data_IF_686266376905
#
_entry.id   IF_686266376905
#
_cell.length_a   1.000
_cell.length_b   1.000
_cell.length_c   1.000
_cell.angle_alpha   90.00
_cell.angle_beta   90.00
_cell.angle_gamma   90.00
#
_symmetry.space_group_name_H-M   'P 1'
#
loop_
_entity.id
_entity.type
_entity.pdbx_description
1 polymer ?
#
# COMPACT_ATOMS: atom_id res chain seq x y z
N UNK A 1 -20.21 76.28 -7.56
CA UNK A 1 -21.18 74.95 -6.55
C UNK A 1 -20.84 73.89 -6.77
N UNK A 2 -20.22 73.14 -6.35
CA UNK A 2 -19.95 71.63 -6.08
C UNK A 2 -19.64 71.24 -7.04
N UNK A 3 -18.54 70.39 -8.18
CA UNK A 3 -17.55 69.02 -7.34
C UNK A 3 -19.00 67.61 -7.36
N UNK A 4 -18.37 66.73 -8.73
CA UNK A 4 -17.54 65.71 -8.84
C UNK A 4 -17.45 64.50 -7.36
N UNK A 5 -17.71 63.31 -7.80
CA UNK A 5 -17.24 62.12 -7.48
C UNK A 5 -17.94 61.45 -5.89
N UNK A 6 -18.95 59.96 -6.06
CA UNK A 6 -18.93 59.23 -5.29
C UNK A 6 -20.48 58.34 -5.58
N UNK A 7 -20.45 57.28 -5.58
CA UNK A 7 -19.16 56.42 -4.95
C UNK A 7 -19.86 54.82 -5.65
N UNK A 8 -19.09 54.34 -6.52
CA UNK A 8 -19.83 52.77 -6.72
C UNK A 8 -19.82 52.36 -5.13
N UNK A 9 -20.88 51.78 -5.26
CA UNK A 9 -21.43 50.76 -3.83
C UNK A 9 -20.81 49.13 -4.26
N UNK A 10 -19.83 48.74 -4.61
CA UNK A 10 -18.73 47.54 -4.65
C UNK A 10 -18.26 47.32 -3.20
N UNK A 11 -18.99 46.58 -1.85
CA UNK A 11 -18.76 46.06 -0.95
C UNK A 11 -18.55 44.84 -1.42
N UNK A 12 -17.10 45.03 -1.69
CA UNK A 12 -16.39 43.22 -1.74
C UNK A 12 -16.74 42.66 -0.73
N UNK A 13 -17.85 41.87 -0.87
CA UNK A 13 -18.08 40.61 0.26
C UNK A 13 -16.64 39.92 -0.12
N UNK A 14 -15.45 39.74 1.27
CA UNK A 14 -14.30 38.91 1.26
C UNK A 14 -14.38 37.69 1.35
N UNK A 15 -14.84 36.72 0.26
CA UNK A 15 -14.85 35.38 0.55
C UNK A 15 -13.29 35.24 0.78
N UNK A 16 -12.96 35.28 1.94
CA UNK A 16 -11.90 34.45 2.65
C UNK A 16 -12.21 33.28 2.91
N UNK A 17 -12.66 32.69 1.60
CA UNK A 17 -11.91 30.72 1.79
C UNK A 17 -10.80 30.98 2.29
N UNK A 18 -10.85 30.98 3.68
CA UNK A 18 -9.65 30.07 4.24
C UNK A 18 -9.68 28.63 3.25
N UNK A 19 -8.75 28.57 2.40
CA UNK A 19 -8.18 27.30 2.19
C UNK A 19 -7.03 26.73 3.46
N UNK A 20 -8.29 25.96 4.46
CA UNK A 20 -7.15 25.20 5.41
C UNK A 20 -6.82 24.37 4.75
N UNK A 21 -5.45 24.77 4.11
CA UNK A 21 -4.31 23.63 4.02
C UNK A 21 -4.46 22.49 4.81
N UNK A 22 -4.58 20.97 4.60
CA UNK A 22 -4.69 20.30 5.86
C UNK A 22 -3.31 20.11 6.34
N UNK A 23 -3.00 20.60 7.39
CA UNK A 23 -1.32 20.80 8.00
C UNK A 23 -1.11 19.53 7.84
N UNK A 24 -0.54 18.72 7.14
CA UNK A 24 -0.14 17.43 7.68
C UNK A 24 0.12 17.22 9.02
N UNK A 25 -0.59 16.24 9.57
CA UNK A 25 -0.13 16.03 11.15
C UNK A 25 0.63 14.60 10.82
N UNK A 26 2.61 14.90 11.25
CA UNK A 26 2.95 13.40 11.47
C UNK A 26 4.18 14.14 11.64
N UNK A 27 5.41 12.98 11.95
CA UNK A 27 6.99 13.19 11.59
C UNK A 27 7.84 12.41 10.88
N UNK A 28 8.75 12.87 10.80
CA UNK A 28 9.81 11.78 10.26
C UNK A 28 11.13 11.52 11.01
N UNK A 29 10.79 10.58 11.55
CA UNK A 29 12.59 10.14 12.61
C UNK A 29 13.27 9.02 11.62
N UNK A 30 14.69 8.25 12.34
CA UNK A 30 15.13 7.14 11.66
C UNK A 30 14.88 6.07 12.57
N UNK A 31 14.98 5.11 11.77
CA UNK A 31 15.45 3.75 12.98
C UNK A 31 16.30 3.25 12.28
N UNK A 32 17.46 2.64 13.39
CA UNK A 32 18.40 1.82 13.19
C UNK A 32 19.46 2.26 13.32
N UNK A 33 20.97 1.85 12.71
CA UNK A 33 21.89 2.06 12.86
C UNK A 33 23.16 2.46 11.66
N UNK A 34 24.05 3.54 11.61
CA UNK A 34 24.66 3.12 10.47
C UNK A 34 24.34 3.03 8.94
N UNK A 35 25.11 1.95 8.17
CA UNK A 35 24.23 1.93 7.02
C UNK A 35 23.18 1.36 6.88
N UNK A 36 22.38 1.11 8.20
CA UNK A 36 21.13 0.18 8.22
C UNK A 36 19.70 1.31 8.92
N UNK A 37 20.22 2.52 8.65
CA UNK A 37 19.38 3.74 8.88
C UNK A 37 18.26 3.66 7.68
N UNK A 38 17.08 3.70 8.91
CA UNK A 38 15.70 3.66 7.52
C UNK A 38 14.78 4.48 8.06
N UNK A 39 14.47 5.49 7.36
CA UNK A 39 13.36 6.39 7.25
C UNK A 39 11.91 6.35 8.43
N UNK A 40 11.73 6.42 9.57
CA UNK A 40 10.57 6.03 9.71
C UNK A 40 9.53 7.48 10.06
N UNK A 41 8.50 7.60 9.11
CA UNK A 41 7.32 8.19 9.33
C UNK A 41 6.24 8.20 10.65
N UNK A 42 5.88 8.69 10.81
CA UNK A 42 4.85 8.62 12.18
C UNK A 42 3.22 9.59 11.70
N UNK A 43 2.67 9.08 10.63
CA UNK A 43 1.23 10.13 10.13
C UNK A 43 0.07 9.90 10.78
N UNK A 44 -1.14 11.06 10.78
CA UNK A 44 -2.05 10.87 11.98
C UNK A 44 -2.97 11.52 10.62
N UNK A 45 -4.26 10.96 10.50
CA UNK A 45 -5.63 11.58 9.89
C UNK A 45 -6.35 10.65 9.19
N UNK A 46 -7.26 11.26 8.35
CA UNK A 46 -7.70 10.91 7.10
C UNK A 46 -6.74 10.13 6.14
N UNK A 47 -7.52 9.25 5.57
CA UNK A 47 -6.53 8.50 3.94
C UNK A 47 -5.46 9.89 3.30
N UNK A 48 -6.28 10.90 3.01
CA UNK A 48 -5.97 12.52 2.28
C UNK A 48 -5.03 12.83 3.11
N UNK A 49 -5.38 13.05 4.41
CA UNK A 49 -4.02 13.37 5.48
C UNK A 49 -2.75 12.98 5.67
N UNK A 50 -3.09 11.87 6.19
CA UNK A 50 -1.90 10.80 5.68
C UNK A 50 -1.07 10.78 4.74
N UNK A 51 -1.40 10.38 3.71
CA UNK A 51 -1.19 10.38 2.07
C UNK A 51 -0.32 11.97 1.90
N UNK A 52 -0.89 12.95 2.36
CA UNK A 52 -0.25 14.73 2.25
C UNK A 52 0.53 14.30 3.24
N UNK A 53 0.52 13.71 4.73
CA UNK A 53 2.20 13.64 5.27
C UNK A 53 3.10 12.85 4.35
N UNK A 54 2.63 12.09 4.36
CA UNK A 54 4.25 11.38 3.55
C UNK A 54 4.83 11.82 2.28
N UNK A 55 3.74 12.13 1.49
CA UNK A 55 4.37 12.84 0.43
C UNK A 55 4.97 13.99 0.67
N UNK A 56 4.94 15.02 1.90
CA UNK A 56 5.91 16.26 2.48
C UNK A 56 6.36 15.90 2.85
N UNK A 57 6.98 14.62 4.05
CA UNK A 57 8.02 14.81 4.91
C UNK A 57 9.06 13.98 3.90
N UNK A 58 9.13 13.24 3.13
CA UNK A 58 9.89 12.50 1.79
C UNK A 58 9.34 12.41 0.41
N UNK A 59 9.49 14.05 0.78
CA UNK A 59 9.07 15.04 -1.00
C UNK A 59 10.21 14.53 -1.95
N UNK A 60 11.49 14.64 -1.42
CA UNK A 60 12.37 14.28 -2.58
C UNK A 60 12.80 13.10 -2.93
N UNK A 61 12.69 11.64 -1.79
CA UNK A 61 12.28 10.92 -2.06
C UNK A 61 11.37 10.32 -2.80
N UNK A 62 10.37 10.55 -3.03
CA UNK A 62 8.98 10.60 -3.44
C UNK A 62 9.45 10.45 -4.83
N UNK A 63 9.59 11.93 -5.01
CA UNK A 63 10.06 12.24 -6.63
C UNK A 63 10.88 11.10 -7.46
N UNK A 64 11.77 10.76 -6.40
CA UNK A 64 12.67 9.76 -7.14
C UNK A 64 12.49 8.05 -7.15
N UNK A 65 11.54 7.96 -6.43
CA UNK A 65 11.18 6.26 -6.22
C UNK A 65 10.18 6.64 -7.05
N UNK A 66 8.74 7.57 -7.29
CA UNK A 66 7.95 7.41 -8.20
C UNK A 66 8.06 7.37 -9.43
N UNK A 67 9.10 8.31 -10.21
CA UNK A 67 9.51 8.58 -11.56
C UNK A 67 10.47 8.14 -11.86
N UNK A 68 10.95 7.57 -10.81
CA UNK A 68 12.24 6.27 -11.18
C UNK A 68 12.09 5.27 -11.41
N UNK A 69 11.29 4.55 -10.50
CA UNK A 69 10.41 3.35 -10.75
C UNK A 69 9.60 3.06 -12.38
N UNK A 70 8.64 4.55 -13.08
CA UNK A 70 7.79 4.34 -14.09
C UNK A 70 8.51 4.29 -14.79
N UNK A 71 9.73 4.90 -14.88
CA UNK A 71 11.09 5.68 -16.07
C UNK A 71 11.17 4.14 -16.16
N UNK A 72 11.91 3.44 -14.99
CA UNK A 72 12.51 2.43 -15.04
C UNK A 72 12.01 0.78 -15.86
N UNK A 73 10.64 1.52 -15.28
CA UNK A 73 9.49 0.05 -15.89
C UNK A 73 9.61 -0.08 -17.55
N UNK A 74 9.13 1.35 -17.92
CA UNK A 74 9.03 1.95 -19.20
C UNK A 74 10.36 1.39 -20.17
N UNK A 75 11.45 1.61 -19.58
CA UNK A 75 12.73 1.14 -20.09
C UNK A 75 12.82 -0.56 -20.22
N UNK A 76 11.91 -0.96 -19.41
CA UNK A 76 11.86 -2.74 -19.45
C UNK A 76 11.07 -3.28 -20.33
N UNK A 77 9.94 -2.64 -20.53
CA UNK A 77 8.65 -3.03 -21.38
C UNK A 77 8.05 -1.62 -21.60
N UNK A 78 8.11 -1.16 -22.75
CA UNK A 78 7.75 -0.08 -23.01
C UNK A 78 6.33 -0.01 -23.62
N UNK A 79 5.65 -1.09 -23.88
CA UNK A 79 4.36 -1.38 -24.21
C UNK A 79 3.73 -1.76 -23.28
N UNK A 80 4.08 -2.70 -22.52
CA UNK A 80 3.50 -3.11 -20.90
C UNK A 80 3.23 -1.83 -20.01
N UNK A 81 4.39 -1.23 -19.64
CA UNK A 81 4.24 -0.02 -18.99
C UNK A 81 4.28 1.31 -19.69
N UNK A 82 3.32 1.28 -20.89
CA UNK A 82 2.99 2.80 -21.38
C UNK A 82 1.76 3.52 -20.46
N UNK A 83 1.72 4.55 -20.93
CA UNK A 83 0.28 5.46 -20.28
C UNK A 83 -0.79 4.85 -20.83
N UNK A 84 -1.17 4.43 -21.62
CA UNK A 84 -2.16 3.99 -22.37
C UNK A 84 -2.64 2.29 -21.60
N UNK A 85 -1.92 1.96 -21.27
CA UNK A 85 -2.01 0.38 -20.51
C UNK A 85 -1.98 0.44 -19.11
N UNK A 86 -1.44 1.15 -18.21
CA UNK A 86 -1.42 2.19 -16.99
C UNK A 86 -2.69 2.59 -16.57
N UNK A 87 -3.16 3.49 -17.47
CA UNK A 87 -4.40 4.19 -17.78
C UNK A 87 -5.77 3.11 -17.21
N UNK A 88 -5.42 2.11 -18.45
CA UNK A 88 -6.18 0.90 -18.53
C UNK A 88 -6.13 0.15 -17.48
N UNK A 89 -5.75 -0.08 -16.86
CA UNK A 89 -5.15 -0.87 -15.73
C UNK A 89 -6.07 -0.06 -14.36
N UNK A 90 -5.63 0.95 -14.04
CA UNK A 90 -6.46 1.66 -13.13
C UNK A 90 -7.91 1.84 -13.49
N UNK A 91 -8.03 2.44 -14.87
CA UNK A 91 -9.72 2.12 -15.05
C UNK A 91 -10.29 0.96 -14.70
N UNK A 92 -10.34 -0.26 -14.93
CA UNK A 92 -10.15 -1.72 -14.69
C UNK A 92 -10.18 -1.88 -13.01
N UNK A 93 -9.44 -1.34 -12.25
CA UNK A 93 -8.98 -1.72 -11.03
C UNK A 93 -9.98 -0.79 -9.70
N UNK A 94 -10.14 0.56 -10.58
CA UNK A 94 -10.32 1.62 -9.53
C UNK A 94 -11.59 1.55 -8.85
N UNK A 95 -12.48 0.81 -9.71
CA UNK A 95 -14.16 0.68 -9.38
C UNK A 95 -14.24 -0.29 -7.94
N UNK A 96 -13.44 -1.10 -8.02
CA UNK A 96 -13.01 -2.53 -7.28
C UNK A 96 -12.10 -1.71 -5.73
N UNK A 97 -11.57 -0.58 -6.06
CA UNK A 97 -10.75 0.33 -4.80
C UNK A 97 -11.10 1.15 -4.39
N UNK A 98 -11.13 0.48 -2.75
CA UNK A 98 -11.87 1.82 -1.77
C UNK A 98 -11.49 3.24 -1.85
N UNK A 99 -12.28 4.03 -1.84
CA UNK A 99 -11.96 4.98 -1.45
C UNK A 99 -10.48 6.08 -0.84
N UNK A 100 -10.61 5.52 0.07
CA UNK A 100 -9.50 5.77 1.17
C UNK A 100 -8.15 5.67 0.70
N UNK A 101 -8.07 4.48 -0.40
CA UNK A 101 -6.77 4.32 -1.33
C UNK A 101 -6.38 5.29 -2.58
N UNK A 102 -7.74 5.77 -2.95
CA UNK A 102 -7.77 7.05 -3.82
C UNK A 102 -7.13 7.79 -3.11
N UNK A 103 -7.69 8.75 -1.99
CA UNK A 103 -7.49 10.24 -1.55
C UNK A 103 -5.78 9.76 -0.59
N UNK A 104 -5.74 8.87 -0.38
CA UNK A 104 -4.01 8.29 0.08
C UNK A 104 -3.51 8.80 -1.05
N UNK A 105 -3.41 8.35 -2.42
CA UNK A 105 -2.58 8.76 -3.68
C UNK A 105 -2.78 10.24 -4.24
N UNK A 106 -3.93 10.89 -3.79
CA UNK A 106 -5.02 12.40 -3.91
C UNK A 106 -3.51 13.39 -3.03
N UNK A 107 -3.28 12.69 -1.39
CA UNK A 107 -2.32 13.09 -0.90
C UNK A 107 -1.17 13.10 -1.50
N UNK A 108 -0.68 11.87 -1.34
CA UNK A 108 0.61 11.68 -2.50
C UNK A 108 1.24 12.44 -2.76
N UNK A 109 0.04 12.54 -4.02
CA UNK A 109 0.68 13.56 -4.89
C UNK A 109 0.70 15.17 -4.59
N UNK A 110 -0.68 15.87 -3.84
CA UNK A 110 -0.24 17.03 -3.56
C UNK A 110 0.95 17.53 -2.46
N UNK A 111 1.31 16.34 -1.55
CA UNK A 111 2.32 16.75 0.03
C UNK A 111 3.38 16.78 -1.19
N UNK A 112 3.66 15.71 -1.98
CA UNK A 112 5.23 15.80 -3.02
C UNK A 112 5.31 16.65 -4.02
N UNK A 113 3.91 17.13 -4.48
CA UNK A 113 3.89 18.13 -5.43
C UNK A 113 3.91 17.63 -7.12
N UNK A 114 4.18 15.91 -7.19
CA UNK A 114 3.98 15.47 -8.13
C UNK A 114 2.17 15.53 -9.10
N UNK A 115 2.49 14.93 -10.33
CA UNK A 115 1.17 14.79 -11.09
C UNK A 115 0.43 13.61 -10.21
N UNK A 116 -0.54 13.78 -10.30
CA UNK A 116 -1.75 12.93 -9.46
C UNK A 116 -1.95 11.21 -10.77
N UNK A 117 -1.70 11.75 -11.76
CA UNK A 117 -1.76 11.05 -12.89
C UNK A 117 -0.68 9.84 -12.94
N UNK A 118 0.50 10.74 -12.69
CA UNK A 118 2.34 9.97 -12.65
C UNK A 118 1.62 8.99 -11.27
N UNK A 119 1.21 9.60 -10.20
CA UNK A 119 1.49 9.12 -8.85
C UNK A 119 0.74 7.72 -9.21
N UNK A 120 -0.45 7.68 -9.68
CA UNK A 120 -1.32 6.77 -10.16
C UNK A 120 -0.66 5.22 -10.77
N UNK A 121 0.06 5.87 -12.14
CA UNK A 121 0.41 5.38 -13.13
C UNK A 121 2.25 3.90 -12.55
N UNK A 122 2.06 4.85 -11.15
CA UNK A 122 3.33 4.16 -10.92
C UNK A 122 2.43 3.14 -9.96
N UNK A 123 1.94 3.88 -8.99
CA UNK A 123 1.30 2.25 -8.55
C UNK A 123 0.07 1.34 -9.32
N UNK A 124 0.27 1.37 -10.53
CA UNK A 124 -0.35 0.56 -11.64
C UNK A 124 0.71 -0.45 -12.16
N UNK A 125 2.13 -0.04 -12.09
CA UNK A 125 3.05 -1.12 -12.13
C UNK A 125 2.90 -2.18 -11.61
N UNK A 126 2.70 -2.36 -10.33
CA UNK A 126 2.56 -3.55 -9.71
C UNK A 126 1.80 -4.77 -10.10
N UNK A 127 0.40 -3.76 -11.08
CA UNK A 127 -1.03 -4.58 -11.30
C UNK A 127 -0.11 -5.10 -12.48
N UNK A 128 0.36 -4.45 -13.81
CA UNK A 128 0.29 -5.14 -14.56
C UNK A 128 1.88 -6.08 -14.69
N UNK A 129 2.83 -5.81 -13.91
CA UNK A 129 4.14 -6.65 -13.64
C UNK A 129 3.80 -8.17 -13.34
N UNK A 130 4.99 -8.63 -12.84
CA UNK A 130 5.22 -10.09 -12.29
C UNK A 130 6.01 -9.98 -11.05
N UNK A 131 5.14 -10.35 -10.04
CA UNK A 131 5.48 -10.26 -8.61
C UNK A 131 6.14 -11.46 -8.02
N UNK A 132 7.07 -12.01 -7.38
CA UNK A 132 7.69 -13.15 -6.73
C UNK A 132 7.89 -12.47 -5.08
N UNK A 133 8.46 -13.29 -4.22
CA UNK A 133 8.17 -13.28 -3.01
C UNK A 133 8.17 -14.43 -1.97
N UNK A 134 8.83 -14.29 -0.76
CA UNK A 134 8.46 -15.69 0.08
C UNK A 134 8.10 -15.41 1.52
N UNK A 135 7.68 -16.13 2.39
CA UNK A 135 7.18 -16.12 3.34
C UNK A 135 7.06 -17.23 4.25
N UNK A 136 6.92 -16.96 5.73
CA UNK A 136 6.55 -18.25 6.74
C UNK A 136 6.42 -17.93 8.01
N UNK A 137 5.52 -18.66 8.80
CA UNK A 137 5.01 -18.35 9.90
C UNK A 137 5.29 -19.80 10.84
N UNK A 138 5.44 -19.33 12.16
CA UNK A 138 5.76 -20.56 13.25
C UNK A 138 5.16 -19.63 14.48
N UNK A 139 4.93 -20.67 15.13
CA UNK A 139 3.87 -20.50 16.68
C UNK A 139 3.84 -21.59 17.67
N UNK A 140 3.62 -21.58 18.56
CA UNK A 140 3.43 -22.60 19.62
C UNK A 140 4.56 -23.05 19.66
N UNK A 141 4.58 -24.37 20.09
CA UNK A 141 5.97 -25.13 20.46
C UNK A 141 6.95 -25.58 19.73
N UNK A 142 6.97 -24.34 18.37
CA UNK A 142 8.11 -24.65 17.77
C UNK A 142 8.37 -23.30 17.70
N UNK A 143 8.47 -22.48 18.91
CA UNK A 143 8.75 -20.55 19.21
C UNK A 143 9.05 -21.13 20.59
N UNK A 144 10.24 -20.97 21.14
CA UNK A 144 10.52 -20.81 22.23
C UNK A 144 9.81 -20.11 23.90
N UNK A 145 9.21 -19.04 23.39
CA UNK A 145 7.96 -18.37 23.84
C UNK A 145 6.73 -18.62 23.61
N UNK A 146 6.09 -19.43 22.41
CA UNK A 146 4.87 -20.20 22.06
C UNK A 146 4.33 -18.79 21.20
N UNK A 147 5.21 -17.54 21.15
CA UNK A 147 4.53 -16.14 20.10
C UNK A 147 4.38 -16.59 19.23
N UNK A 148 3.69 -15.97 17.96
CA UNK A 148 4.02 -16.68 16.45
C UNK A 148 4.85 -15.43 16.12
N UNK A 149 5.75 -16.07 15.49
CA UNK A 149 7.07 -15.16 14.72
C UNK A 149 6.96 -15.40 13.18
N UNK A 150 6.37 -14.44 12.41
CA UNK A 150 5.91 -14.39 10.84
C UNK A 150 7.29 -13.82 10.59
N UNK A 151 8.14 -14.28 9.32
CA UNK A 151 9.59 -13.51 8.35
C UNK A 151 8.94 -13.74 6.83
N UNK A 152 9.41 -12.62 6.37
CA UNK A 152 9.14 -12.41 4.58
C UNK A 152 9.90 -11.95 4.69
N UNK A 153 10.37 -12.29 2.99
CA UNK A 153 11.33 -11.28 1.60
C UNK A 153 10.85 -10.96 1.05
N UNK A 154 10.88 -9.57 0.69
CA UNK A 154 10.50 -9.15 -0.61
C UNK A 154 11.89 -8.78 -2.10
N UNK A 155 11.28 -10.10 -2.73
CA UNK A 155 11.82 -9.87 -3.83
C UNK A 155 11.72 -9.22 -5.01
N UNK A 156 12.41 -7.81 -5.68
CA UNK A 156 12.07 -7.07 -6.74
C UNK A 156 13.47 -6.97 -7.44
N UNK A 157 12.64 -6.57 -8.83
CA UNK A 157 13.99 -6.18 -9.55
C UNK A 157 14.88 -4.71 -9.45
N UNK A 158 16.62 -5.30 -8.97
CA UNK A 158 17.25 -4.47 -8.05
C UNK A 158 17.66 -3.15 -8.90
N UNK A 159 17.37 -3.19 -10.78
CA UNK A 159 17.52 -2.16 -11.67
C UNK A 159 16.16 -1.03 -11.45
N UNK A 160 15.20 -1.54 -10.69
CA UNK A 160 14.59 -0.54 -9.93
C UNK A 160 14.37 1.08 -9.55
N UNK A 161 15.67 0.48 -8.02
CA UNK A 161 16.08 1.26 -7.77
C UNK A 161 15.43 1.46 -6.07
N UNK A 162 14.26 0.85 -6.02
CA UNK A 162 13.08 0.73 -4.78
C UNK A 162 14.65 0.84 -3.19
N UNK A 163 15.48 -0.03 -3.53
CA UNK A 163 15.95 -0.45 -2.29
C UNK A 163 16.54 0.62 -1.65
N UNK A 164 17.41 1.71 -2.41
CA UNK A 164 17.90 3.03 -1.92
C UNK A 164 16.84 3.90 -1.71
N UNK A 165 15.56 3.80 -1.42
CA UNK A 165 14.61 4.71 -0.63
C UNK A 165 13.56 3.91 0.06
N UNK A 166 14.50 2.92 1.19
CA UNK A 166 13.45 2.41 2.09
C UNK A 166 12.75 3.46 2.95
N UNK A 167 11.43 3.21 3.22
CA UNK A 167 10.41 3.63 4.56
C UNK A 167 10.17 2.80 5.54
N UNK A 168 9.98 3.27 6.49
CA UNK A 168 8.56 2.47 7.64
C UNK A 168 7.76 3.76 8.21
N UNK A 169 6.65 3.27 7.72
CA UNK A 169 5.44 4.37 7.72
C UNK A 169 4.54 3.87 8.91
N UNK A 170 4.47 3.95 9.81
CA UNK A 170 3.01 3.92 11.20
C UNK A 170 2.23 4.93 10.47
N UNK A 171 0.70 4.60 10.41
CA UNK A 171 -0.47 5.36 10.15
C UNK A 171 -1.00 4.81 11.11
N UNK A 172 -1.65 6.59 12.01
CA UNK A 172 -2.55 6.56 12.78
C UNK A 172 -3.82 7.11 12.21
N UNK A 173 -4.91 6.35 11.84
CA UNK A 173 -5.78 6.29 11.10
C UNK A 173 -6.87 7.09 12.33
N UNK A 174 -7.79 8.29 11.65
CA UNK A 174 -8.96 8.88 12.19
C UNK A 174 -10.04 7.46 13.02
N UNK A 175 -10.33 7.00 11.69
CA UNK A 175 -10.80 5.43 12.02
C UNK A 175 -10.32 4.48 11.78
N UNK A 176 -10.51 3.15 12.30
CA UNK A 176 -9.45 1.47 12.21
C UNK A 176 -8.54 1.67 12.85
N UNK A 177 -7.99 0.59 12.84
CA UNK A 177 -6.80 -0.01 13.38
C UNK A 177 -5.69 1.21 13.13
N UNK A 178 -4.74 1.18 14.23
CA UNK A 178 -2.99 2.22 13.95
C UNK A 178 -2.52 0.66 13.25
N UNK A 179 -1.56 0.93 12.20
CA UNK A 179 -0.77 -0.16 11.90
C UNK A 179 0.21 0.66 11.00
N UNK A 180 1.60 -0.40 10.88
CA UNK A 180 2.90 -0.21 10.18
C UNK A 180 2.85 -0.68 9.09
N UNK A 181 3.78 -0.29 8.07
CA UNK A 181 4.18 -0.76 6.69
C UNK A 181 5.61 -0.59 6.57
N UNK A 182 6.30 -1.17 6.47
CA UNK A 182 7.58 -1.15 5.56
C UNK A 182 7.53 -1.27 4.23
N UNK A 183 7.95 -0.45 2.99
CA UNK A 183 7.63 -0.06 2.03
C UNK A 183 8.84 1.00 1.52
N UNK A 184 8.36 1.61 0.23
CA UNK A 184 9.23 2.47 -0.28
C UNK A 184 8.75 4.05 0.13
N UNK A 185 9.73 5.14 -0.44
CA UNK A 185 9.28 6.15 0.01
C UNK A 185 8.08 6.76 -1.12
N UNK A 186 7.19 7.14 -0.55
CA UNK A 186 5.70 7.53 -1.51
C UNK A 186 4.73 6.30 -2.22
N UNK A 187 5.26 5.76 -1.80
CA UNK A 187 4.36 4.07 -2.41
C UNK A 187 3.52 3.47 -1.03
N UNK A 188 1.80 4.28 -1.69
CA UNK A 188 0.98 3.80 -1.03
C UNK A 188 0.45 1.91 -0.59
N UNK A 189 -0.41 1.89 -0.13
CA UNK A 189 -0.84 0.51 0.07
C UNK A 189 0.12 -0.84 0.74
N UNK A 190 -0.03 -1.84 0.89
CA UNK A 190 0.43 -2.48 1.79
C UNK A 190 1.17 -3.92 0.89
N UNK A 191 2.06 -4.64 0.76
CA UNK A 191 3.13 -5.35 0.58
C UNK A 191 3.06 -6.47 1.87
N UNK A 192 3.87 -5.93 3.09
CA UNK A 192 4.09 -5.89 4.04
C UNK A 192 3.80 -5.68 5.00
N UNK A 193 3.11 -6.05 6.74
CA UNK A 193 3.01 -5.08 7.66
C UNK A 193 1.93 -5.78 8.90
N UNK A 194 2.33 -4.79 10.10
CA UNK A 194 1.15 -5.25 10.76
C UNK A 194 0.30 -4.52 11.58
N UNK A 195 -0.98 -4.61 12.12
CA UNK A 195 -1.52 -3.83 13.04
C UNK A 195 -1.52 -3.71 14.09
N UNK A 196 -2.16 -2.85 15.03
CA UNK A 196 -2.30 -3.08 16.78
C UNK A 196 -3.52 -3.96 17.20
N UNK A 197 -4.24 -4.59 16.21
CA UNK A 197 -4.83 -5.79 16.70
C UNK A 197 -4.32 -6.73 16.23
N UNK A 198 -2.76 -7.02 16.20
CA UNK A 198 -1.87 -7.82 16.18
C UNK A 198 -1.90 -8.81 15.00
N UNK A 199 -2.39 -8.46 13.48
CA UNK A 199 -2.84 -9.02 12.38
C UNK A 199 -1.62 -8.66 12.12
N UNK A 200 -0.86 -10.06 11.13
CA UNK A 200 0.58 -9.66 10.57
C UNK A 200 0.18 -9.96 8.91
N UNK A 201 1.15 -9.39 8.24
CA UNK A 201 0.28 -9.36 6.26
C UNK A 201 2.17 -10.24 6.04
N UNK A 202 1.76 -11.30 5.21
CA UNK A 202 2.28 -11.53 4.40
C UNK A 202 2.24 -12.05 3.36
N UNK A 203 2.60 -11.75 1.72
CA UNK A 203 2.33 -12.05 0.70
C UNK A 203 3.49 -12.89 -0.48
N UNK A 204 2.83 -14.04 -0.87
CA UNK A 204 3.61 -14.38 -2.24
C UNK A 204 3.23 -14.60 -3.32
N UNK A 205 3.89 -13.68 -4.73
CA UNK A 205 3.59 -13.84 -5.62
C UNK A 205 3.79 -15.07 -6.44
N UNK A 206 2.22 -15.88 -7.25
CA UNK A 206 2.20 -16.67 -7.89
C UNK A 206 1.52 -16.55 -9.27
N UNK A 207 1.47 -15.45 -9.61
CA UNK A 207 1.47 -15.54 -11.17
C UNK A 207 2.26 -15.82 -12.44
N UNK A 208 2.30 -16.35 -12.85
CA UNK A 208 2.95 -16.95 -13.95
C UNK A 208 2.89 -15.65 -15.29
N UNK A 209 4.17 -15.32 -15.55
CA UNK A 209 4.51 -14.23 -16.91
C UNK A 209 3.47 -14.62 -18.00
N UNK A 210 3.58 -15.66 -18.00
CA UNK A 210 2.86 -16.55 -19.23
C UNK A 210 1.18 -16.32 -19.03
N UNK A 211 0.65 -15.64 -17.85
CA UNK A 211 -0.56 -15.25 -17.88
C UNK A 211 -1.07 -13.95 -18.46
N UNK A 212 -0.04 -13.10 -18.62
CA UNK A 212 -0.48 -11.47 -19.19
C UNK A 212 -1.01 -11.99 -20.79
N UNK A 213 -1.89 -10.93 -21.14
CA UNK A 213 -2.51 -9.89 -20.28
C UNK A 213 -3.22 -10.63 -19.22
N UNK A 214 -3.26 -9.71 -18.30
CA UNK A 214 -3.94 -10.37 -16.82
C UNK A 214 -5.24 -9.91 -16.84
N UNK A 215 -6.32 -10.68 -16.13
CA UNK A 215 -7.33 -10.25 -15.56
C UNK A 215 -7.49 -9.25 -14.90
N UNK A 216 -7.67 -7.54 -14.76
CA UNK A 216 -7.70 -6.99 -13.98
C UNK A 216 -9.38 -6.31 -13.43
N UNK A 217 -10.04 -7.07 -14.06
CA UNK A 217 -11.47 -6.94 -13.15
C UNK A 217 -11.52 -7.75 -11.54
N UNK A 218 -10.49 -6.38 -10.99
CA UNK A 218 -10.99 -6.75 -9.27
C UNK A 218 -10.26 -5.84 -8.43
N UNK A 219 -10.01 -6.03 -7.00
CA UNK A 219 -9.16 -4.83 -6.39
C UNK A 219 -7.55 -5.05 -6.54
N UNK A 220 -6.72 -3.37 -6.52
CA UNK A 220 -5.61 -3.42 -6.42
C UNK A 220 -4.90 -4.59 -4.94
N UNK A 221 -4.39 -5.76 -5.33
CA UNK A 221 -4.04 -5.90 -4.21
C UNK A 221 -3.20 -5.70 -3.11
N UNK A 222 -2.32 -4.29 -3.14
CA UNK A 222 -1.81 -3.72 -1.84
C UNK A 222 -2.60 -2.72 -1.77
N UNK A 223 -4.33 -2.54 -2.11
CA UNK A 223 -4.80 -1.54 -1.62
C UNK A 223 -5.43 -2.53 -0.68
N UNK A 224 -5.84 -3.79 -1.10
CA UNK A 224 -6.41 -4.64 0.11
C UNK A 224 -5.76 -5.30 1.10
N UNK A 225 -4.52 -5.20 0.66
CA UNK A 225 -3.83 -5.35 2.00
C UNK A 225 -3.55 -4.00 2.77
N UNK A 226 -3.75 -3.11 3.03
CA UNK A 226 -3.77 -1.72 3.41
C UNK A 226 -4.94 -1.37 4.11
N UNK A 227 -5.97 -1.99 3.11
CA UNK A 227 -7.67 -1.95 3.88
C UNK A 227 -8.08 -3.48 4.78
N UNK A 228 -7.02 -4.35 4.71
CA UNK A 228 -6.91 -5.38 5.83
C UNK A 228 -5.98 -4.88 6.83
N UNK A 229 -4.85 -4.42 6.68
CA UNK A 229 -4.43 -4.18 7.87
C UNK A 229 -5.26 -3.00 8.64
N UNK A 230 -5.98 -1.45 8.03
CA UNK A 230 -6.69 -0.90 8.80
C UNK A 230 -7.82 -1.14 9.28
N UNK A 231 -8.86 -2.31 8.79
CA UNK A 231 -9.31 -2.62 9.44
C UNK A 231 -9.95 -4.16 10.39
N UNK A 232 -8.93 -5.09 9.83
CA UNK A 232 -9.32 -6.43 10.50
C UNK A 232 -8.74 -6.32 12.11
N UNK A 233 -9.37 -7.19 12.81
CA UNK A 233 -9.32 -6.97 14.60
C UNK A 233 -8.73 -8.72 14.98
N UNK A 234 -8.82 -9.61 14.13
CA UNK A 234 -8.86 -11.23 14.36
C UNK A 234 -8.59 -11.88 12.45
N UNK A 235 -8.06 -12.87 13.09
CA UNK A 235 -7.50 -13.64 11.53
C UNK A 235 -9.10 -14.23 10.58
N UNK A 236 -10.20 -14.20 11.45
CA UNK A 236 -11.44 -14.34 10.41
C UNK A 236 -11.81 -13.11 9.81
N UNK A 237 -11.90 -12.01 10.19
CA UNK A 237 -12.10 -10.72 9.62
C UNK A 237 -11.41 -10.59 8.43
N UNK A 238 -9.83 -10.98 8.37
CA UNK A 238 -8.84 -10.55 7.47
C UNK A 238 -8.72 -11.88 6.37
N UNK A 239 -9.24 -12.86 6.65
CA UNK A 239 -9.80 -13.91 5.59
C UNK A 239 -11.60 -13.67 5.22
N UNK A 240 -12.09 -12.88 6.02
CA UNK A 240 -13.94 -12.31 5.13
C UNK A 240 -13.35 -11.42 4.29
N UNK A 241 -12.30 -10.50 4.51
CA UNK A 241 -12.21 -9.62 3.79
C UNK A 241 -11.56 -10.09 2.50
N UNK A 242 -10.61 -10.94 2.60
CA UNK A 242 -10.01 -11.69 1.49
C UNK A 242 -11.09 -12.63 0.45
N UNK A 243 -12.36 -13.19 1.64
CA UNK A 243 -13.13 -13.97 0.81
C UNK A 243 -14.10 -12.99 -0.16
N UNK A 244 -14.47 -11.57 0.15
CA UNK A 244 -15.04 -10.75 -0.19
C UNK A 244 -14.87 -10.16 -1.66
N UNK A 245 -13.29 -10.05 -1.43
CA UNK A 245 -13.07 -8.95 -2.61
C UNK A 245 -13.03 -9.82 -3.77
N UNK A 246 -13.12 -9.11 -5.07
CA UNK A 246 -12.52 -9.57 -6.23
C UNK A 246 -11.34 -9.47 -6.59
N UNK A 247 -10.63 -10.72 -6.40
CA UNK A 247 -9.11 -10.73 -6.27
C UNK A 247 -8.56 -10.64 -7.72
N UNK A 248 -7.97 -10.31 -8.03
CA UNK A 248 -6.38 -10.11 -9.59
C UNK A 248 -5.58 -11.22 -9.05
N UNK A 249 -5.40 -11.33 -10.39
CA UNK A 249 -3.95 -12.44 -10.47
C UNK A 249 -3.95 -13.44 -9.21
N UNK A 250 -2.88 -14.18 -9.12
CA UNK A 250 -2.39 -15.30 -8.27
C UNK A 250 -1.23 -15.21 -7.13
N UNK A 251 -1.89 -15.50 -5.67
CA UNK A 251 -1.06 -15.41 -4.74
C UNK A 251 -1.17 -16.79 -3.96
N UNK A 252 -0.35 -16.61 -2.67
CA UNK A 252 -0.44 -17.25 -1.66
C UNK A 252 -0.04 -15.86 -0.48
N UNK A 253 -0.91 -15.98 0.37
CA UNK A 253 -0.92 -15.05 1.58
C UNK A 253 -0.80 -15.88 2.69
N UNK A 254 -0.34 -15.04 3.77
CA UNK A 254 -0.01 -15.60 4.57
C UNK A 254 -0.21 -14.58 5.91
N UNK A 255 -1.61 -14.92 6.62
CA UNK A 255 -2.03 -13.96 7.56
C UNK A 255 -1.65 -14.47 9.20
N UNK A 256 -0.94 -13.69 10.06
CA UNK A 256 -0.84 -14.06 11.46
C UNK A 256 -1.80 -13.21 12.24
N UNK A 257 -1.96 -13.88 13.22
CA UNK A 257 -2.36 -13.35 14.37
C UNK A 257 -1.73 -13.49 15.72
N UNK A 258 -0.97 -12.06 16.65
CA UNK A 258 -0.07 -12.31 17.81
C UNK A 258 -1.06 -13.13 18.93
N UNK A 259 -2.01 -12.22 19.33
CA UNK A 259 -2.76 -12.62 19.96
C UNK A 259 -3.70 -14.08 20.29
N UNK A 260 -4.03 -14.23 18.84
CA UNK A 260 -4.49 -15.88 18.63
C UNK A 260 -3.39 -16.63 18.61
N UNK A 261 -1.86 -16.71 18.33
CA UNK A 261 -0.84 -17.03 18.61
C UNK A 261 -1.00 -18.01 16.98
N UNK A 262 -1.33 -17.87 16.28
CA UNK A 262 -1.85 -18.79 14.60
C UNK A 262 -1.62 -18.05 14.00
N UNK A 263 -1.36 -18.38 12.64
CA UNK A 263 -1.36 -17.93 11.54
C UNK A 263 -2.36 -18.70 10.02
N UNK A 264 -2.90 -18.20 9.09
CA UNK A 264 -3.81 -18.85 8.28
C UNK A 264 -2.80 -19.24 6.77
N UNK A 265 -2.68 -19.66 6.20
CA UNK A 265 -2.37 -19.66 4.41
C UNK A 265 -3.77 -20.01 3.74
N UNK A 266 -3.26 -19.06 2.54
CA UNK A 266 -4.08 -19.03 1.82
C UNK A 266 -3.36 -19.14 0.59
N UNK A 267 -4.14 -19.90 -0.61
CA UNK A 267 -3.62 -20.04 -2.13
C UNK A 267 -4.74 -19.19 -2.44
N UNK A 268 -4.85 -18.20 -2.98
CA UNK A 268 -5.49 -16.90 -3.51
C UNK A 268 -5.73 -16.85 -5.11
N UNK A 269 -5.62 -18.22 -5.93
CA UNK A 269 -5.98 -17.82 -7.34
C UNK A 269 -7.29 -17.72 -7.89
N UNK A 270 -7.26 -16.62 -8.38
CA UNK A 270 -8.83 -15.66 -9.02
C UNK A 270 -9.34 -16.53 -9.80
N UNK A 271 -10.81 -16.86 -9.98
CA UNK A 271 -11.50 -16.59 -8.76
C UNK A 271 -10.85 -17.27 -7.06
N UNK A 272 -10.68 -18.77 -7.37
CA UNK A 272 -10.77 -19.97 -6.26
C UNK A 272 -9.64 -19.07 -5.19
N UNK A 273 -9.98 -20.14 -3.78
CA UNK A 273 -9.20 -19.43 -2.96
C UNK A 273 -9.41 -20.82 -1.98
N UNK A 274 -8.50 -21.27 -1.78
CA UNK A 274 -8.19 -22.77 -0.76
C UNK A 274 -7.57 -21.94 0.43
N UNK A 275 -8.24 -22.35 1.73
CA UNK A 275 -7.70 -22.00 3.06
C UNK A 275 -7.06 -22.81 3.54
N UNK A 276 -5.82 -22.49 4.17
CA UNK A 276 -5.35 -23.82 4.96
C UNK A 276 -4.91 -23.36 6.69
N UNK A 277 -4.74 -24.36 7.34
CA UNK A 277 -4.76 -24.01 8.67
C UNK A 277 -3.29 -24.52 9.54
N UNK A 278 -2.70 -24.88 10.10
CA UNK A 278 -0.93 -25.33 10.47
C UNK A 278 -1.27 -25.96 10.15
N UNK A 279 -0.33 -26.97 9.30
CA UNK A 279 0.26 -28.19 8.75
C UNK A 279 -1.02 -28.94 8.46
N UNK A 280 -2.06 -28.24 7.76
CA UNK A 280 -2.94 -28.97 6.52
C UNK A 280 -2.22 -29.47 6.12
N UNK A 281 -2.52 -31.17 5.70
CA UNK A 281 -2.10 -32.06 4.49
C UNK A 281 -2.52 -31.71 3.32
N UNK A 282 -2.90 -30.93 2.67
CA UNK A 282 -3.87 -30.30 1.20
C UNK A 282 -2.81 -29.33 1.04
N UNK A 283 -1.87 -28.69 2.10
CA UNK A 283 -0.86 -27.38 1.52
C UNK A 283 0.01 -28.07 1.00
N UNK A 284 -0.05 -27.61 -0.30
CA UNK A 284 1.54 -27.64 -1.29
C UNK A 284 2.72 -27.35 -1.11
N UNK A 285 2.90 -26.18 -0.28
CA UNK A 285 4.25 -25.98 -0.29
C UNK A 285 4.27 -26.07 1.81
N UNK A 286 3.43 -27.21 2.21
CA UNK A 286 3.98 -27.76 3.86
C UNK A 286 5.41 -27.65 3.95
N UNK A 287 5.77 -27.83 4.80
CA UNK A 287 7.13 -28.12 5.07
C UNK A 287 6.82 -29.35 5.47
N UNK A 288 7.81 -30.40 4.49
CA UNK A 288 8.22 -31.79 4.91
C UNK A 288 8.44 -32.57 6.25
N UNK A 289 7.55 -32.05 6.96
CA UNK A 289 7.87 -32.77 8.79
C UNK A 289 7.94 -34.49 8.30
#
# INVERSE_FOLDING_TARGET
>A
MKIKTMLCLALCVALTISVQFASAEGYRTTVGEGADQIPLLVVTGTPYEMGFAVGSLMKEETHKVLQGFLHLARMGDEERFSDETLDAAWESVSPHTHEAFKEELRGIAEGSGLDLQDVIRAHMVPVVADYACSGVAFWGDRVENGHLLQIRNLDYETRAGLQDYPAVVIYIPKEGVPHVCPTFAGCAGANTGMNYAGIALTEIGDTPASDWPFNLDGVHFTSLFRDILANAKDLDTAVGMIKDAPRIKKYHYVFGSGDEKKAVKMKAHAPNLEIWGANDPTDELAPKT
#
